data_IF_582508764083
#
_entry.id   IF_582508764083
#
_cell.length_a   1.000
_cell.length_b   1.000
_cell.length_c   1.000
_cell.angle_alpha   90.00
_cell.angle_beta   90.00
_cell.angle_gamma   90.00
#
_symmetry.space_group_name_H-M   'P 1'
#
loop_
_entity.id
_entity.type
_entity.pdbx_description
1 polymer ?
#
# COMPACT_ATOMS: atom_id res chain seq x y z
N UNK A 1 18.14 -11.21 -11.66
CA UNK A 1 16.34 -11.32 -11.79
C UNK A 1 16.08 -11.15 -13.06
N UNK A 2 15.45 -11.53 -13.92
CA UNK A 2 14.44 -10.52 -15.39
C UNK A 2 13.12 -9.73 -14.84
N UNK A 3 13.24 -9.64 -13.90
CA UNK A 3 11.45 -9.36 -13.24
C UNK A 3 11.28 -9.47 -11.91
N UNK A 4 10.78 -8.42 -11.10
CA UNK A 4 10.46 -8.39 -9.69
C UNK A 4 8.88 -8.17 -9.73
N UNK A 5 8.02 -9.20 -8.94
CA UNK A 5 6.88 -8.83 -9.19
C UNK A 5 6.49 -8.40 -7.40
N UNK A 6 6.07 -6.92 -7.78
CA UNK A 6 6.56 -6.32 -6.40
C UNK A 6 4.75 -6.46 -5.41
N UNK A 7 4.74 -6.84 -4.20
CA UNK A 7 3.17 -7.16 -3.51
C UNK A 7 2.62 -5.91 -3.62
N UNK A 8 2.45 -4.73 -4.17
CA UNK A 8 1.98 -4.01 -3.75
C UNK A 8 0.51 -3.37 -3.98
N UNK A 9 0.31 -4.97 -2.86
CA UNK A 9 -1.32 -4.95 -2.12
C UNK A 9 -0.95 -5.68 -0.52
N UNK A 10 -1.69 -5.43 0.25
CA UNK A 10 -1.79 -5.86 1.83
C UNK A 10 -1.04 -4.04 2.47
N UNK A 11 -1.06 -3.85 1.89
CA UNK A 11 -0.97 -2.28 2.79
C UNK A 11 -1.53 -2.46 4.39
N UNK A 12 -2.76 -2.59 3.75
CA UNK A 12 -3.70 -2.49 5.37
C UNK A 12 -4.80 -3.17 5.18
N UNK A 13 -5.25 -3.83 6.46
CA UNK A 13 -6.30 -5.35 6.73
C UNK A 13 -6.68 -5.12 8.23
N UNK A 14 -7.25 -6.19 8.31
CA UNK A 14 -7.35 -6.73 9.61
C UNK A 14 -6.68 -6.51 10.97
N UNK A 15 -5.07 -6.58 10.43
CA UNK A 15 -4.46 -6.09 11.52
C UNK A 15 -3.68 -4.61 11.68
N UNK A 16 -4.33 -3.74 10.84
CA UNK A 16 -4.31 -2.07 10.77
C UNK A 16 -5.50 -1.55 11.99
N UNK A 17 -5.07 -0.64 12.69
CA UNK A 17 -5.59 -0.15 13.89
C UNK A 17 -6.70 0.92 13.27
N UNK A 18 -6.78 1.17 12.05
CA UNK A 18 -7.63 2.36 11.34
C UNK A 18 -7.55 1.55 9.81
N UNK A 19 -9.01 1.48 9.46
CA UNK A 19 -9.19 1.18 7.90
C UNK A 19 -8.50 2.39 6.95
N UNK A 20 -7.96 1.61 6.02
CA UNK A 20 -7.26 2.63 4.87
C UNK A 20 -6.97 1.39 3.62
N UNK A 21 -7.23 1.50 2.74
CA UNK A 21 -7.63 1.21 1.68
C UNK A 21 -6.12 0.21 1.23
N UNK A 22 -6.06 -1.14 0.77
CA UNK A 22 -4.53 -2.51 0.91
C UNK A 22 -3.86 -1.99 0.30
N UNK A 23 -4.15 -1.05 -1.01
CA UNK A 23 -3.71 -1.18 -2.12
C UNK A 23 -3.73 0.39 -3.04
N UNK A 24 -3.43 1.50 -1.97
CA UNK A 24 -3.54 2.59 -2.41
C UNK A 24 -2.24 3.04 -3.49
N UNK A 25 -2.64 3.67 -4.41
CA UNK A 25 -1.93 4.79 -5.50
C UNK A 25 -1.35 5.04 -5.42
N UNK A 26 -1.67 6.34 -4.76
CA UNK A 26 -0.81 7.53 -3.55
C UNK A 26 -1.02 7.58 -2.01
N UNK A 27 -0.63 8.31 -1.65
CA UNK A 27 -0.94 8.27 -0.21
C UNK A 27 -2.20 9.44 0.09
N UNK A 28 -2.73 9.28 0.87
CA UNK A 28 -3.90 9.91 1.08
C UNK A 28 -3.59 11.13 2.29
N UNK A 29 -3.33 12.50 1.68
CA UNK A 29 -3.07 13.61 2.92
C UNK A 29 -3.70 13.65 3.82
N UNK A 30 -4.96 13.43 3.98
CA UNK A 30 -5.88 13.50 4.94
C UNK A 30 -5.78 11.67 5.91
N UNK A 31 -4.84 11.48 5.94
CA UNK A 31 -4.93 10.04 6.48
C UNK A 31 -4.44 10.07 8.01
N UNK A 32 -5.03 9.52 9.02
CA UNK A 32 -5.00 9.60 10.05
C UNK A 32 -3.42 9.76 10.86
N UNK A 33 -2.97 9.99 11.76
CA UNK A 33 -1.34 9.62 12.22
C UNK A 33 -1.06 8.27 12.72
N UNK A 34 -2.75 7.86 12.70
CA UNK A 34 -2.55 5.89 13.62
C UNK A 34 -2.59 5.31 12.40
N UNK A 35 -2.61 5.37 11.39
CA UNK A 35 -2.57 4.63 9.63
C UNK A 35 -1.28 4.16 10.07
N UNK A 36 -0.83 3.03 9.92
CA UNK A 36 0.35 2.31 10.03
C UNK A 36 0.61 2.44 8.57
N UNK A 37 2.32 3.09 8.38
CA UNK A 37 3.03 3.20 6.80
C UNK A 37 2.42 4.24 6.27
N UNK A 38 1.75 5.17 7.56
CA UNK A 38 1.13 6.67 6.39
C UNK A 38 2.24 7.41 5.88
N UNK A 39 2.21 8.05 4.61
CA UNK A 39 3.19 8.12 3.47
C UNK A 39 3.44 7.48 2.86
N UNK A 40 4.01 6.25 3.18
CA UNK A 40 4.88 4.99 2.68
C UNK A 40 4.18 3.83 2.17
N UNK A 41 2.92 3.40 2.99
CA UNK A 41 2.01 2.47 2.60
C UNK A 41 1.11 2.40 1.24
N UNK A 42 1.85 2.99 -0.09
CA UNK A 42 1.46 2.86 -1.69
C UNK A 42 2.34 2.56 -2.30
N UNK A 43 1.90 2.22 -3.57
CA UNK A 43 2.04 2.05 -4.62
C UNK A 43 2.91 3.12 -5.32
N UNK A 44 3.19 4.00 -4.93
CA UNK A 44 3.69 4.74 -5.69
C UNK A 44 5.22 5.16 -4.76
N UNK A 45 5.11 5.54 -3.69
CA UNK A 45 5.93 5.23 -2.65
C UNK A 45 7.00 3.56 -2.41
N UNK A 46 6.59 3.00 -2.80
CA UNK A 46 7.16 1.78 -3.01
C UNK A 46 8.12 1.26 -4.25
N UNK A 47 7.08 1.72 -5.27
CA UNK A 47 7.86 1.93 -6.29
C UNK A 47 9.09 2.90 -6.19
N UNK A 48 8.44 4.22 -5.95
CA UNK A 48 10.13 4.77 -5.97
C UNK A 48 11.22 4.42 -4.51
N UNK A 49 10.65 3.62 -3.61
CA UNK A 49 11.91 3.40 -3.06
C UNK A 49 12.24 1.91 -3.25
N UNK A 50 11.92 1.10 -4.61
CA UNK A 50 13.08 -0.14 -5.22
C UNK A 50 14.19 0.52 -6.18
N UNK A 51 13.06 1.40 -6.77
CA UNK A 51 14.19 2.46 -8.10
C UNK A 51 14.69 3.10 -7.39
N UNK A 52 14.85 3.54 -5.99
CA UNK A 52 16.38 4.62 -5.11
C UNK A 52 16.78 3.52 -4.56
N UNK A 53 16.63 2.24 -4.17
CA UNK A 53 17.87 1.15 -3.81
C UNK A 53 18.60 0.86 -5.12
N UNK A 54 17.77 1.21 -6.50
CA UNK A 54 18.83 0.70 -7.61
C UNK A 54 18.38 -0.30 -8.48
N UNK A 55 17.14 -0.76 -8.34
CA UNK A 55 16.18 -1.40 -9.17
C UNK A 55 15.47 -0.74 -10.37
N UNK A 56 16.49 -1.04 -11.96
CA UNK A 56 15.76 -0.85 -12.93
C UNK A 56 14.49 -0.80 -13.17
N UNK A 57 13.63 0.53 -13.64
CA UNK A 57 12.26 0.81 -13.45
C UNK A 57 11.65 -0.91 -14.26
N UNK A 58 12.09 -1.12 -15.85
CA UNK A 58 11.73 -1.86 -16.25
C UNK A 58 11.79 -3.59 -16.24
N UNK A 59 12.60 -3.75 -14.87
CA UNK A 59 12.46 -4.86 -14.17
C UNK A 59 11.13 -4.94 -13.11
N UNK A 60 10.86 -3.99 -12.99
CA UNK A 60 8.95 -4.00 -12.15
C UNK A 60 8.12 -4.33 -12.75
N UNK A 61 7.58 -5.31 -11.67
CA UNK A 61 5.74 -5.71 -12.41
C UNK A 61 5.19 -4.68 -10.94
N UNK A 62 4.20 -4.05 -11.08
CA UNK A 62 3.06 -3.79 -10.00
C UNK A 62 2.12 -4.64 -10.03
N UNK A 63 1.93 -5.54 -8.90
CA UNK A 63 0.49 -6.14 -8.03
C UNK A 63 -0.64 -5.50 -7.86
N UNK A 64 -1.20 -5.86 -9.00
CA UNK A 64 -2.65 -5.26 -8.77
C UNK A 64 -3.68 -6.69 -7.75
N UNK A 65 -4.22 -6.23 -6.70
CA UNK A 65 -5.11 -6.89 -6.10
C UNK A 65 -6.11 -7.18 -7.08
N UNK A 66 -6.55 -8.15 -7.07
CA UNK A 66 -7.77 -9.30 -7.93
C UNK A 66 -8.90 -9.13 -6.56
N UNK A 67 -8.90 -8.95 -5.65
CA UNK A 67 -9.27 -8.76 -4.25
C UNK A 67 -9.38 -7.88 -3.31
N UNK A 68 -10.60 -7.68 -2.59
CA UNK A 68 -10.59 -6.43 -1.11
C UNK A 68 -10.38 -7.27 0.21
N UNK A 69 -9.93 -6.01 0.96
CA UNK A 69 -10.05 -6.38 2.54
C UNK A 69 -10.77 -5.24 3.22
N UNK A 70 -11.48 -6.44 3.92
CA UNK A 70 -12.20 -6.34 4.65
C UNK A 70 -11.96 -6.16 6.32
N UNK A 71 -12.46 -4.90 7.10
CA UNK A 71 -12.42 -5.20 8.59
C UNK A 71 -14.25 -4.75 9.11
N UNK A 72 -14.69 -5.98 10.07
CA UNK A 72 -15.70 -5.39 10.37
C UNK A 72 -16.03 -5.02 11.65
N UNK A 73 -17.13 -4.14 12.27
CA UNK A 73 -17.36 -3.53 13.70
C UNK A 73 -16.57 -2.08 13.80
N UNK A 74 -16.16 -1.52 12.62
CA UNK A 74 -15.41 -0.25 12.62
C UNK A 74 -16.67 0.83 12.97
N UNK A 75 -16.35 1.50 14.32
CA UNK A 75 -17.67 2.54 14.54
C UNK A 75 -17.11 3.87 14.00
N UNK A 76 -18.02 4.17 13.72
CA UNK A 76 -18.46 5.38 12.73
C UNK A 76 -17.66 6.71 13.38
N UNK A 77 -16.76 7.73 12.78
CA UNK A 77 -16.32 8.85 13.50
C UNK A 77 -16.61 10.12 13.07
N UNK A 78 -18.09 10.33 12.52
CA UNK A 78 -18.49 11.26 12.54
C UNK A 78 -18.34 12.39 13.45
#
# INVERSE_FOLDING_TARGET
LDQINLMTYDYNGVWSKVTAPHSALFCDPRAPKELDGAGTFNIHSTVKAWTHAGVEPQKIIIGAAAYGREVSGVTPTD
#
